data_IF_140350557915
#
_entry.id   IF_140350557915
#
_cell.length_a   1.000
_cell.length_b   1.000
_cell.length_c   1.000
_cell.angle_alpha   90.00
_cell.angle_beta   90.00
_cell.angle_gamma   90.00
#
_symmetry.space_group_name_H-M   'P 1'
#
loop_
_entity.id
_entity.type
_entity.pdbx_description
1 polymer ?
#
# COMPACT_ATOMS: atom_id res chain seq x y z
N UNK A 1 9.06 -12.26 -5.31
CA UNK A 1 8.29 -12.11 -4.71
C UNK A 1 6.76 -12.77 -4.88
N UNK A 2 6.37 -12.39 -2.96
CA UNK A 2 5.08 -13.55 -2.62
C UNK A 2 5.60 -15.03 -2.93
N UNK A 3 4.34 -15.82 -3.72
CA UNK A 3 4.97 -17.26 -3.93
C UNK A 3 6.21 -17.52 -4.90
N UNK A 4 6.59 -17.17 -5.72
CA UNK A 4 7.51 -17.16 -6.61
C UNK A 4 8.97 -18.00 -6.01
N UNK A 5 9.14 -18.20 -5.06
CA UNK A 5 10.46 -18.82 -4.31
C UNK A 5 9.81 -20.66 -4.53
N UNK A 6 8.44 -21.33 -4.78
CA UNK A 6 8.21 -22.37 -5.33
C UNK A 6 9.23 -22.54 -6.32
N UNK A 7 9.30 -21.84 -7.71
CA UNK A 7 10.16 -22.11 -8.77
C UNK A 7 11.65 -21.89 -8.30
N UNK A 8 11.96 -20.98 -7.60
CA UNK A 8 13.18 -20.71 -6.62
C UNK A 8 13.95 -21.88 -6.36
N UNK A 9 12.80 -22.94 -5.82
CA UNK A 9 13.20 -23.90 -4.69
C UNK A 9 13.30 -24.91 -5.89
N UNK A 10 12.81 -25.20 -7.33
CA UNK A 10 12.58 -26.01 -7.92
C UNK A 10 14.19 -25.78 -8.67
N UNK A 11 14.42 -24.74 -8.98
CA UNK A 11 16.09 -24.16 -9.99
C UNK A 11 16.72 -24.07 -8.60
N UNK A 12 17.27 -24.93 -7.77
CA UNK A 12 18.04 -24.11 -6.59
C UNK A 12 18.52 -23.10 -6.48
N UNK A 13 17.63 -22.02 -6.97
CA UNK A 13 18.32 -20.52 -6.87
C UNK A 13 17.63 -19.95 -5.34
N UNK A 14 18.02 -18.54 -5.10
CA UNK A 14 17.74 -17.57 -4.01
C UNK A 14 17.45 -16.18 -4.87
N UNK A 15 16.81 -15.08 -4.48
CA UNK A 15 17.32 -13.87 -4.74
C UNK A 15 18.22 -13.43 -3.48
N UNK A 16 18.37 -12.32 -3.49
CA UNK A 16 19.42 -11.06 -2.26
C UNK A 16 18.40 -10.32 -1.95
N UNK A 17 16.68 -10.09 -1.94
CA UNK A 17 15.87 -9.44 -1.67
C UNK A 17 14.14 -10.53 -1.90
N UNK A 18 13.94 -10.21 -0.95
CA UNK A 18 12.69 -11.00 -0.94
C UNK A 18 11.01 -9.97 -0.45
N UNK A 19 9.93 -9.68 -0.94
CA UNK A 19 8.98 -8.94 -0.56
C UNK A 19 7.71 -9.71 -0.42
N UNK A 20 7.04 -9.52 0.17
CA UNK A 20 5.76 -9.87 0.29
C UNK A 20 4.82 -8.70 0.85
N UNK A 21 4.14 -8.12 0.17
CA UNK A 21 3.20 -6.71 0.48
C UNK A 21 1.60 -6.95 0.61
N UNK A 22 1.08 -7.95 0.39
CA UNK A 22 -0.12 -8.65 -0.10
C UNK A 22 -0.13 -9.55 1.62
N UNK A 23 -1.65 -7.99 1.83
CA UNK A 23 -1.91 -8.63 3.29
C UNK A 23 -2.11 -10.12 3.11
N UNK A 24 -3.04 -10.58 2.62
CA UNK A 24 -3.76 -12.33 2.50
C UNK A 24 -2.47 -13.02 2.01
N UNK A 25 -2.33 -12.83 1.08
CA UNK A 25 -0.82 -13.83 0.52
C UNK A 25 0.45 -14.11 1.64
N UNK A 26 0.39 -12.89 2.01
CA UNK A 26 1.55 -13.09 3.04
C UNK A 26 0.96 -14.12 4.22
N UNK A 27 0.13 -14.06 4.92
CA UNK A 27 -0.44 -14.83 5.82
C UNK A 27 -0.74 -16.19 5.36
N UNK A 28 -1.44 -16.43 4.24
CA UNK A 28 -1.30 -17.97 3.57
C UNK A 28 -0.63 -18.38 3.28
N UNK A 29 1.23 -17.49 2.87
CA UNK A 29 2.32 -18.56 2.82
C UNK A 29 2.88 -18.34 3.84
N UNK A 30 2.80 -17.96 5.12
CA UNK A 30 3.68 -17.45 6.68
C UNK A 30 4.49 -18.62 6.80
N UNK A 31 4.31 -19.76 6.99
CA UNK A 31 5.32 -20.82 7.30
C UNK A 31 6.27 -21.19 6.51
N UNK A 32 5.88 -21.33 5.23
CA UNK A 32 7.07 -20.86 3.87
C UNK A 32 7.84 -19.74 3.90
N UNK A 33 6.97 -18.21 4.05
CA UNK A 33 7.84 -17.43 4.16
C UNK A 33 8.93 -17.65 5.08
N UNK A 34 8.56 -18.10 6.66
CA UNK A 34 9.20 -18.69 7.57
C UNK A 34 10.59 -19.39 7.71
N UNK A 35 10.35 -20.14 6.70
CA UNK A 35 11.59 -20.98 6.03
C UNK A 35 12.35 -20.67 5.02
N UNK A 36 11.81 -19.36 4.48
CA UNK A 36 12.83 -18.68 3.54
C UNK A 36 13.59 -18.14 4.77
N UNK A 37 12.97 -17.37 5.75
CA UNK A 37 13.75 -16.68 6.81
C UNK A 37 14.86 -17.44 7.64
N UNK A 38 14.54 -18.74 7.68
CA UNK A 38 15.46 -19.69 8.46
C UNK A 38 16.34 -19.84 7.62
N UNK A 39 16.75 -20.48 6.30
CA UNK A 39 17.08 -20.72 5.66
C UNK A 39 18.38 -20.13 5.29
N UNK A 40 18.46 -18.27 5.33
CA UNK A 40 19.67 -17.46 5.48
C UNK A 40 20.24 -17.55 4.08
N UNK A 41 19.14 -17.98 3.13
CA UNK A 41 19.68 -17.41 1.94
C UNK A 41 19.54 -16.32 0.88
N UNK A 42 18.81 -15.35 1.68
CA UNK A 42 17.83 -14.63 1.10
C UNK A 42 18.43 -13.42 2.71
N UNK A 43 19.02 -12.62 2.08
CA UNK A 43 19.74 -11.39 2.58
C UNK A 43 18.87 -10.20 3.51
N UNK A 44 17.76 -10.13 3.06
CA UNK A 44 16.48 -8.62 2.89
C UNK A 44 15.27 -9.55 2.59
N UNK A 45 14.82 -8.85 3.76
CA UNK A 45 13.24 -9.11 3.39
C UNK A 45 11.95 -8.33 4.04
N UNK A 46 11.20 -7.66 2.49
CA UNK A 46 10.13 -6.44 3.33
C UNK A 46 9.07 -7.31 3.10
N UNK A 47 8.15 -7.37 4.47
CA UNK A 47 7.02 -7.47 4.77
C UNK A 47 6.20 -6.88 5.64
N UNK A 48 4.98 -6.86 5.64
CA UNK A 48 3.75 -6.51 5.88
C UNK A 48 3.97 -6.47 7.70
N UNK A 49 3.49 -5.34 8.65
CA UNK A 49 3.44 -5.53 9.81
C UNK A 49 2.61 -6.71 10.31
N UNK A 50 1.47 -6.94 9.65
CA UNK A 50 0.82 -8.25 9.97
C UNK A 50 0.86 -9.72 9.54
N UNK A 51 1.94 -10.05 8.77
CA UNK A 51 2.88 -11.13 8.63
C UNK A 51 3.67 -10.94 9.78
N UNK A 52 4.54 -10.00 10.00
CA UNK A 52 6.02 -10.00 10.33
C UNK A 52 5.01 -10.21 12.55
N UNK A 53 3.91 -10.01 12.69
CA UNK A 53 3.92 -10.23 13.43
C UNK A 53 3.01 -11.61 13.94
N UNK A 54 2.42 -12.08 12.76
CA UNK A 54 2.20 -13.88 12.60
C UNK A 54 3.17 -14.51 12.78
N UNK A 55 4.40 -14.42 11.95
CA UNK A 55 5.68 -14.50 12.11
C UNK A 55 6.88 -14.88 13.81
N UNK A 56 6.12 -14.12 14.95
CA UNK A 56 6.24 -14.12 15.96
C UNK A 56 8.00 -13.67 15.70
N UNK A 57 8.73 -14.19 16.65
CA UNK A 57 10.47 -13.82 17.01
C UNK A 57 10.99 -13.86 15.66
N UNK A 58 10.50 -14.76 14.45
CA UNK A 58 11.14 -15.52 13.29
C UNK A 58 11.26 -14.04 11.98
N UNK A 59 9.42 -13.42 12.39
CA UNK A 59 9.06 -11.96 11.85
C UNK A 59 9.99 -10.57 12.01
N UNK A 60 10.99 -10.54 13.24
CA UNK A 60 11.83 -10.24 14.23
C UNK A 60 13.32 -9.78 13.62
N UNK A 61 13.43 -11.75 13.10
CA UNK A 61 14.81 -11.71 12.72
C UNK A 61 15.78 -10.67 11.52
N UNK A 62 17.05 -10.72 12.04
CA UNK A 62 17.67 -9.82 11.60
C UNK A 62 17.69 -9.87 9.72
N UNK A 63 17.98 -8.55 9.25
CA UNK A 63 17.51 -8.54 7.79
C UNK A 63 15.58 -8.87 7.13
N UNK A 64 14.80 -8.84 8.05
CA UNK A 64 13.05 -8.75 7.67
C UNK A 64 12.85 -7.26 7.88
N UNK A 65 12.59 -6.36 7.41
CA UNK A 65 12.39 -4.86 7.89
C UNK A 65 10.68 -4.89 7.57
N UNK A 66 9.82 -4.29 8.53
CA UNK A 66 8.25 -3.82 8.64
C UNK A 66 8.51 -2.82 7.27
N UNK A 67 7.31 -3.01 6.60
CA UNK A 67 6.70 -1.66 5.60
C UNK A 67 6.04 -0.70 6.03
N UNK A 68 5.49 -0.92 6.75
CA UNK A 68 5.18 0.31 7.33
C UNK A 68 6.55 1.02 8.50
N UNK A 69 7.07 0.49 8.67
CA UNK A 69 7.45 1.06 9.61
C UNK A 69 8.68 2.14 8.63
N UNK A 70 9.40 1.79 7.29
CA UNK A 70 9.93 1.85 6.33
C UNK A 70 9.41 3.21 5.89
N UNK A 71 7.88 3.08 5.46
CA UNK A 71 6.84 4.20 5.11
C UNK A 71 6.90 5.45 5.78
N UNK A 72 7.20 5.10 7.41
CA UNK A 72 7.26 6.45 8.11
C UNK A 72 8.81 6.83 7.82
N UNK A 73 9.46 6.32 7.68
CA UNK A 73 11.11 7.04 7.43
C UNK A 73 11.38 7.21 5.92
N UNK A 74 10.83 6.81 4.62
CA UNK A 74 10.93 7.23 3.54
C UNK A 74 9.68 7.32 2.88
N UNK A 75 9.40 8.98 2.52
CA UNK A 75 8.17 9.58 1.98
C UNK A 75 8.00 9.26 0.68
N UNK A 76 9.22 8.90 -0.20
CA UNK A 76 8.96 8.50 -1.62
C UNK A 76 8.78 6.90 -1.42
N UNK A 77 8.41 6.16 -0.64
CA UNK A 77 7.59 4.83 -0.71
C UNK A 77 5.63 5.51 -0.36
N UNK A 78 5.44 6.13 0.13
CA UNK A 78 4.45 6.75 0.44
C UNK A 78 3.18 6.56 -1.23
N UNK A 79 3.41 5.67 -2.04
CA UNK A 79 2.23 5.99 -2.68
C UNK A 79 0.67 5.22 -2.00
N UNK A 80 0.01 6.02 -2.57
CA UNK A 80 -1.26 5.50 -2.13
C UNK A 80 -1.71 4.38 -2.29
N UNK A 81 -1.69 3.80 -3.59
CA UNK A 81 -2.08 2.25 -3.90
C UNK A 81 -0.91 1.35 -3.52
N UNK A 82 -0.69 0.36 -2.82
CA UNK A 82 0.48 -0.68 -2.75
C UNK A 82 -0.73 -2.03 -3.47
N UNK A 83 0.73 -2.36 -4.06
CA UNK A 83 1.04 -3.54 -4.79
C UNK A 83 2.25 -3.68 -4.08
N UNK A 84 2.55 -5.40 -4.45
CA UNK A 84 3.99 -6.11 -3.96
C UNK A 84 4.74 -5.56 -4.99
N UNK A 85 4.34 -5.43 -6.32
CA UNK A 85 5.27 -5.11 -7.32
C UNK A 85 5.65 -3.89 -7.57
N UNK A 86 5.04 -2.75 -7.68
CA UNK A 86 5.55 -1.36 -7.54
C UNK A 86 5.93 -1.16 -6.42
N UNK A 87 5.79 -1.34 -5.32
CA UNK A 87 6.54 -0.63 -4.19
C UNK A 87 8.13 -1.72 -3.94
N UNK A 88 7.91 -3.29 -4.69
CA UNK A 88 9.48 -3.67 -4.60
C UNK A 88 10.31 -2.94 -5.74
N UNK A 89 10.17 -2.09 -6.69
CA UNK A 89 10.76 -1.42 -7.28
C UNK A 89 11.05 -0.08 -6.58
N UNK A 90 10.31 0.78 -5.73
CA UNK A 90 10.40 1.64 -5.07
C UNK A 90 11.43 1.36 -3.66
N UNK A 91 11.13 -0.20 -3.17
CA UNK A 91 12.32 -0.35 -2.19
C UNK A 91 13.65 -0.34 -2.63
N UNK A 92 13.63 -0.79 -4.02
CA UNK A 92 15.29 -1.12 -4.79
C UNK A 92 15.49 0.29 -4.86
N UNK A 93 14.95 1.17 -4.97
CA UNK A 93 15.73 2.69 -5.44
C UNK A 93 15.70 3.16 -3.87
N UNK A 94 14.98 2.48 -2.89
CA UNK A 94 15.58 3.11 -1.07
C UNK A 94 16.87 2.67 -0.62
N UNK A 95 17.14 1.18 -1.28
CA UNK A 95 18.37 0.49 -0.89
C UNK A 95 19.42 0.72 -1.76
N UNK A 96 19.40 2.03 -2.82
CA UNK A 96 20.61 2.49 -3.50
C UNK A 96 20.20 2.08 -4.99
N UNK A 97 19.55 1.27 -5.20
CA UNK A 97 19.83 1.06 -7.10
C UNK A 97 19.00 2.23 -7.66
N UNK A 98 19.94 2.17 -9.18
CA UNK A 98 19.57 3.08 -9.74
C UNK A 98 19.12 3.05 -11.16
N UNK A 99 19.66 1.49 -11.24
CA UNK A 99 18.95 1.13 -12.35
C UNK A 99 18.23 -0.82 -12.43
N UNK A 100 16.79 -0.23 -12.68
CA UNK A 100 15.68 -1.55 -12.39
C UNK A 100 15.47 -2.20 -13.60
N UNK A 101 15.66 -3.20 -13.91
CA UNK A 101 15.07 -4.17 -14.86
C UNK A 101 13.91 -4.96 -14.21
N UNK A 102 12.39 -4.80 -15.14
CA UNK A 102 11.14 -5.42 -14.49
C UNK A 102 11.13 -6.31 -15.45
N UNK A 103 10.86 -7.99 -14.20
CA UNK A 103 10.24 -8.78 -15.56
C UNK A 103 9.60 -9.34 -14.25
N UNK A 104 8.38 -10.60 -15.32
CA UNK A 104 6.72 -10.86 -14.66
C UNK A 104 6.00 -9.44 -14.23
N UNK A 105 5.73 -8.43 -14.72
CA UNK A 105 4.94 -7.58 -14.75
C UNK A 105 4.29 -7.52 -15.56
N UNK A 106 2.76 -8.34 -15.53
CA UNK A 106 2.19 -8.50 -16.68
C UNK A 106 1.09 -7.41 -16.14
N UNK A 107 0.39 -7.04 -15.44
CA UNK A 107 -0.60 -6.13 -15.43
C UNK A 107 -1.94 -6.46 -15.83
N UNK A 108 -2.06 -7.45 -16.36
CA UNK A 108 -3.22 -7.93 -17.28
C UNK A 108 -4.03 -9.05 -16.56
N UNK A 109 -4.02 -8.94 -14.97
CA UNK A 109 -4.91 -10.31 -14.72
C UNK A 109 -5.76 -10.60 -14.78
N UNK A 110 -6.14 -11.84 -14.99
CA UNK A 110 -7.45 -12.63 -14.48
C UNK A 110 -8.16 -12.55 -13.38
N UNK A 111 -8.96 -11.63 -13.10
CA UNK A 111 -9.30 -11.62 -11.53
C UNK A 111 -10.05 -12.51 -10.80
N UNK A 112 -10.59 -13.63 -11.47
CA UNK A 112 -11.20 -14.86 -10.98
C UNK A 112 -10.19 -16.01 -12.00
N UNK A 113 -9.58 -16.75 -11.48
CA UNK A 113 -8.88 -18.30 -12.12
C UNK A 113 -10.14 -19.37 -11.97
N UNK A 114 -9.99 -20.09 -12.88
CA UNK A 114 -10.74 -21.35 -13.08
C UNK A 114 -10.34 -22.15 -11.24
N UNK A 115 -11.18 -22.73 -10.98
CA UNK A 115 -10.50 -23.84 -9.48
C UNK A 115 -10.27 -22.63 -8.18
N UNK A 116 -10.49 -21.18 -8.51
CA UNK A 116 -10.60 -20.05 -7.49
C UNK A 116 -12.44 -19.96 -6.98
N UNK A 117 -12.35 -20.00 -5.65
CA UNK A 117 -13.58 -19.48 -4.72
C UNK A 117 -13.31 -17.93 -4.55
N UNK A 118 -14.36 -17.72 -4.17
CA UNK A 118 -14.64 -16.64 -3.34
C UNK A 118 -14.61 -17.03 -1.87
N UNK A 119 -14.13 -15.91 -1.03
CA UNK A 119 -14.19 -16.44 0.36
C UNK A 119 -14.86 -15.01 1.14
N UNK A 120 -14.31 -13.69 1.43
CA UNK A 120 -14.49 -12.97 2.13
C UNK A 120 -14.43 -11.89 0.86
N UNK A 121 -15.30 -10.70 0.80
CA UNK A 121 -15.14 -9.49 0.38
C UNK A 121 -14.20 -9.85 -0.98
N UNK A 122 -12.83 -9.61 -0.65
CA UNK A 122 -11.71 -9.38 -1.85
C UNK A 122 -10.99 -10.42 -1.96
N UNK A 123 -11.16 -11.55 -0.97
CA UNK A 123 -10.29 -12.42 -0.88
C UNK A 123 -10.56 -13.89 -1.59
N UNK A 124 -9.77 -14.98 -2.40
CA UNK A 124 -9.95 -15.94 -2.84
C UNK A 124 -9.04 -17.11 -2.29
N UNK A 125 -9.77 -18.05 -2.59
CA UNK A 125 -8.92 -19.03 -2.60
C UNK A 125 -8.99 -20.39 -3.17
N UNK A 126 -8.07 -21.19 -3.99
CA UNK A 126 -7.84 -22.10 -4.49
C UNK A 126 -8.35 -23.33 -3.75
N UNK A 127 -9.11 -23.96 -4.48
CA UNK A 127 -10.19 -24.91 -3.93
C UNK A 127 -9.71 -26.14 -5.40
N UNK A 128 -9.31 -25.95 -6.31
CA UNK A 128 -9.06 -27.14 -7.37
C UNK A 128 -7.64 -26.45 -8.12
N UNK A 129 -6.77 -27.46 -8.10
CA UNK A 129 -5.71 -27.23 -9.02
C UNK A 129 -6.49 -27.00 -10.75
N UNK A 130 -5.33 -25.68 -10.79
CA UNK A 130 -5.91 -25.28 -12.53
C UNK A 130 -4.60 -24.53 -12.61
N UNK A 131 -4.41 -24.17 -14.18
CA UNK A 131 -3.71 -23.29 -14.85
C UNK A 131 -4.10 -22.16 -14.84
N UNK A 132 -2.99 -21.41 -13.84
CA UNK A 132 -3.17 -20.00 -13.85
C UNK A 132 -2.47 -19.06 -14.71
N UNK A 133 -2.93 -18.96 -15.44
CA UNK A 133 -2.45 -17.44 -16.95
C UNK A 133 -1.95 -16.37 -16.23
N UNK A 134 -2.43 -16.00 -15.14
CA UNK A 134 -1.62 -14.81 -14.55
C UNK A 134 0.28 -14.92 -13.82
N UNK A 135 0.74 -16.14 -14.13
CA UNK A 135 1.72 -16.51 -13.61
C UNK A 135 2.33 -17.32 -14.90
N UNK A 136 3.94 -17.18 -14.76
CA UNK A 136 4.47 -17.82 -15.65
C UNK A 136 4.89 -19.34 -15.53
N UNK A 137 4.92 -19.88 -14.62
CA UNK A 137 4.87 -21.49 -14.38
C UNK A 137 3.87 -21.72 -13.22
N UNK A 138 3.47 -23.06 -13.52
CA UNK A 138 2.49 -23.68 -12.90
C UNK A 138 3.06 -24.52 -11.53
N UNK A 139 2.01 -24.60 -10.52
CA UNK A 139 2.16 -24.41 -9.03
C UNK A 139 2.53 -22.97 -8.41
N UNK A 140 2.77 -21.87 -9.40
CA UNK A 140 3.03 -20.69 -8.59
C UNK A 140 1.64 -20.28 -7.35
N UNK A 141 -0.08 -20.55 -7.70
CA UNK A 141 -0.56 -21.38 -7.02
C UNK A 141 -0.89 -22.30 -6.65
N UNK A 142 -1.60 -22.99 -5.75
CA UNK A 142 -1.73 -24.55 -5.16
C UNK A 142 -3.35 -24.28 -4.25
N UNK A 143 -3.82 -25.45 -4.56
CA UNK A 143 -5.25 -25.92 -3.38
C UNK A 143 -4.62 -25.80 -2.06
N UNK A 144 -5.47 -24.38 -1.25
CA UNK A 144 -5.36 -23.90 -0.24
C UNK A 144 -4.96 -22.85 0.17
N UNK A 145 -3.99 -22.37 -0.79
CA UNK A 145 -3.86 -21.04 -1.10
C UNK A 145 -4.44 -19.98 -0.98
N UNK A 146 -4.46 -18.96 0.11
CA UNK A 146 -5.71 -17.29 -0.44
C UNK A 146 -4.73 -16.36 -0.93
N UNK A 147 -5.36 -15.73 -1.66
CA UNK A 147 -5.21 -14.31 -2.63
C UNK A 147 -6.09 -13.27 -2.19
N UNK A 148 -5.63 -11.92 -3.11
CA UNK A 148 -6.41 -10.87 -2.78
C UNK A 148 -6.91 -10.89 -4.48
N UNK A 149 -7.94 -10.48 -4.68
CA UNK A 149 -8.77 -10.07 -5.87
C UNK A 149 -7.86 -9.45 -6.35
N UNK A 150 -7.08 -9.45 -8.05
CA UNK A 150 -5.89 -8.38 -8.07
C UNK A 150 -6.79 -6.90 -8.26
N UNK A 151 -7.14 -6.78 -8.73
CA UNK A 151 -7.85 -5.14 -9.07
C UNK A 151 -9.19 -5.54 -8.29
N UNK A 152 -9.75 -5.44 -7.39
CA UNK A 152 -10.89 -4.98 -6.76
C UNK A 152 -11.55 -3.31 -6.68
N UNK A 153 -10.44 -2.86 -7.39
CA UNK A 153 -11.47 -1.98 -8.36
C UNK A 153 -10.30 -1.48 -9.34
N UNK A 154 -10.98 -1.03 -10.82
CA UNK A 154 -10.31 -1.10 -12.20
C UNK A 154 -8.95 -0.59 -11.70
N UNK A 155 -7.81 -0.77 -12.35
CA UNK A 155 -6.75 -0.23 -12.75
C UNK A 155 -5.91 -0.24 -11.47
N UNK A 156 -5.75 -1.08 -10.16
CA UNK A 156 -5.58 -0.43 -9.05
C UNK A 156 -3.87 -1.10 -9.05
N UNK A 157 -3.55 -2.12 -9.92
CA UNK A 157 -1.90 -2.56 -10.21
C UNK A 157 -1.54 -1.24 -11.36
N UNK A 158 -2.17 -0.96 -12.28
CA UNK A 158 -1.50 0.03 -13.43
C UNK A 158 -1.52 1.43 -12.30
N UNK A 159 -2.65 1.84 -11.76
CA UNK A 159 -2.25 3.07 -10.89
C UNK A 159 -1.44 2.75 -9.77
N UNK A 160 -0.61 1.90 -9.38
CA UNK A 160 0.54 2.12 -8.40
C UNK A 160 1.95 1.96 -8.75
N UNK A 161 2.18 1.34 -10.67
CA UNK A 161 2.97 1.52 -11.14
C UNK A 161 3.24 2.88 -11.60
N UNK A 162 2.07 3.50 -12.00
CA UNK A 162 2.42 5.00 -12.61
C UNK A 162 2.45 5.60 -11.06
N UNK A 163 1.87 5.95 -10.33
CA UNK A 163 2.90 6.39 -9.00
C UNK A 163 3.97 6.10 -8.79
N UNK A 164 4.55 4.81 -8.91
CA UNK A 164 6.21 4.43 -8.38
C UNK A 164 7.11 5.48 -9.78
N UNK A 165 6.09 5.07 -10.75
CA UNK A 165 6.88 5.08 -12.13
C UNK A 165 7.58 7.56 -11.65
N UNK A 166 6.43 8.16 -11.39
CA UNK A 166 6.60 9.33 -11.03
C UNK A 166 7.91 9.16 -9.68
N UNK A 167 7.90 8.40 -8.56
CA UNK A 167 8.92 8.44 -7.59
C UNK A 167 10.14 8.32 -8.04
N UNK A 168 10.04 6.87 -8.70
CA UNK A 168 11.33 6.93 -9.71
C UNK A 168 11.99 7.56 -10.26
N UNK A 169 11.00 8.40 -11.32
CA UNK A 169 11.99 9.29 -12.30
C UNK A 169 12.29 10.48 -11.79
N UNK A 170 11.65 10.91 -10.24
CA UNK A 170 12.01 12.30 -9.64
C UNK A 170 13.45 11.83 -8.97
N UNK A 171 13.68 10.41 -8.66
CA UNK A 171 15.10 9.93 -8.05
C UNK A 171 16.06 9.61 -9.25
N UNK A 172 15.49 10.35 -10.29
CA UNK A 172 16.63 9.72 -11.92
C UNK A 172 16.74 8.17 -11.68
N UNK A 173 15.69 6.98 -11.04
CA UNK A 173 16.25 6.45 -11.28
C UNK A 173 15.86 5.24 -13.02
N UNK A 174 16.59 4.94 -13.56
CA UNK A 174 16.52 4.33 -14.87
C UNK A 174 15.32 2.59 -14.96
N UNK A 175 14.68 2.93 -15.52
CA UNK A 175 13.74 1.33 -15.23
C UNK A 175 13.44 1.21 -16.83
N UNK A 176 13.21 -0.05 -16.61
CA UNK A 176 12.91 -0.61 -18.13
C UNK A 176 11.53 -2.13 -17.84
N UNK A 177 11.02 -2.42 -18.50
CA UNK A 177 10.07 -3.67 -18.35
C UNK A 177 10.41 -4.31 -19.60
N UNK A 178 10.98 -5.29 -19.63
CA UNK A 178 11.67 -6.80 -19.98
C UNK A 178 10.30 -7.57 -20.31
N UNK A 179 9.13 -7.13 -19.86
CA UNK A 179 7.45 -8.05 -20.55
C UNK A 179 7.57 -7.11 -22.15
N UNK A 180 7.31 -6.94 -22.71
CA UNK A 180 6.87 -6.76 -23.89
C UNK A 180 5.42 -6.65 -24.71
N UNK A 181 4.52 -7.65 -23.45
CA UNK A 181 3.34 -8.29 -23.67
C UNK A 181 2.47 -7.28 -22.46
N UNK A 182 3.42 -6.27 -21.33
CA UNK A 182 3.13 -6.05 -20.32
C UNK A 182 1.97 -4.64 -20.63
N UNK A 183 0.65 -4.33 -19.84
CA UNK A 183 -0.25 -3.64 -19.99
C UNK A 183 1.00 -2.11 -19.15
N UNK A 184 1.35 -2.29 -18.21
CA UNK A 184 2.59 -1.73 -17.43
C UNK A 184 3.15 -0.77 -18.53
N UNK A 185 3.01 0.30 -18.90
CA UNK A 185 3.35 0.74 -20.36
C UNK A 185 4.38 2.03 -19.67
N UNK A 186 4.27 2.30 -18.14
CA UNK A 186 4.85 3.61 -17.69
C UNK A 186 6.48 3.60 -17.81
N UNK A 187 7.02 2.50 -18.46
CA UNK A 187 8.26 2.68 -18.54
C UNK A 187 9.10 1.97 -20.09
N UNK A 188 10.32 1.94 -20.25
CA UNK A 188 10.50 1.81 -21.65
C UNK A 188 10.32 0.37 -21.96
N UNK A 189 10.02 -0.29 -22.71
CA UNK A 189 10.27 -1.71 -22.63
C UNK A 189 11.66 -1.75 -23.65
N UNK A 190 12.28 -3.43 -23.00
CA UNK A 190 13.65 -3.70 -23.69
C UNK A 190 13.77 -5.28 -23.66
N UNK A 191 13.98 -6.38 -24.33
CA UNK A 191 14.09 -7.35 -24.43
C UNK A 191 15.22 -7.53 -22.91
N UNK A 192 15.14 -8.73 -22.29
CA UNK A 192 16.13 -9.00 -21.46
C UNK A 192 17.66 -9.39 -21.42
N UNK A 193 17.82 -9.90 -22.57
CA UNK A 193 19.38 -10.25 -23.09
C UNK A 193 20.06 -8.68 -23.42
N UNK A 194 18.69 -7.99 -23.91
CA UNK A 194 19.50 -6.17 -24.03
C UNK A 194 19.54 -5.82 -22.77
N UNK A 195 18.68 -5.73 -22.30
CA UNK A 195 18.09 -5.09 -20.50
C UNK A 195 19.56 -5.35 -19.62
N UNK A 196 19.82 -6.79 -19.62
CA UNK A 196 21.23 -7.09 -18.87
C UNK A 196 22.61 -6.21 -19.26
N UNK A 197 23.07 -5.83 -20.31
CA UNK A 197 23.78 -5.68 -20.69
C UNK A 197 23.81 -4.12 -20.94
N UNK A 198 22.57 -3.17 -20.29
CA UNK A 198 22.05 -1.85 -20.31
C UNK A 198 22.56 -1.22 -21.50
N UNK A 199 22.40 -1.84 -22.86
CA UNK A 199 22.35 -1.58 -24.11
C UNK A 199 21.37 -0.45 -24.42
N UNK A 200 21.68 0.40 -25.53
CA UNK A 200 20.47 1.72 -25.39
C UNK A 200 19.54 2.06 -26.35
N UNK A 201 19.33 0.48 -26.96
CA UNK A 201 17.78 0.99 -28.09
C UNK A 201 16.84 0.71 -26.97
N UNK A 202 16.25 1.28 -26.31
CA UNK A 202 15.41 1.64 -25.82
C UNK A 202 13.97 1.80 -26.30
N UNK A 203 13.24 0.76 -26.68
CA UNK A 203 11.61 0.97 -27.07
C UNK A 203 10.76 2.19 -26.03
N UNK A 204 10.39 3.68 -26.54
CA UNK A 204 9.65 4.68 -25.73
C UNK A 204 8.76 3.59 -25.29
N UNK A 205 8.76 3.75 -23.49
CA UNK A 205 7.83 4.26 -22.90
C UNK A 205 6.21 4.07 -23.85
N UNK A 206 4.97 3.43 -23.63
CA UNK A 206 3.77 3.81 -24.70
C UNK A 206 3.60 5.11 -23.69
N UNK A 207 3.61 5.70 -24.70
CA UNK A 207 3.00 7.44 -24.48
C UNK A 207 1.39 6.82 -23.58
N UNK A 208 1.31 6.66 -22.55
CA UNK A 208 0.01 6.46 -21.47
C UNK A 208 -0.47 7.42 -21.11
N UNK A 209 0.11 8.94 -21.61
CA UNK A 209 -0.03 10.44 -20.57
C UNK A 209 -1.46 10.83 -22.06
N UNK A 210 -2.25 10.48 -22.40
CA UNK A 210 -2.91 11.25 -22.20
C UNK A 210 -2.78 11.90 -20.44
N UNK A 211 -2.78 13.32 -20.72
CA UNK A 211 -2.80 14.38 -19.40
C UNK A 211 -3.54 13.25 -18.65
N UNK A 212 -3.73 12.97 -17.33
CA UNK A 212 -4.95 12.46 -16.90
C UNK A 212 -5.71 13.66 -17.13
N UNK A 213 -7.26 13.28 -17.65
CA UNK A 213 -7.93 13.77 -17.79
C UNK A 213 -8.70 13.90 -16.29
N UNK A 214 -8.26 15.16 -15.98
CA UNK A 214 -8.30 15.35 -14.16
C UNK A 214 -9.60 14.63 -13.72
N UNK A 215 -9.60 13.57 -13.00
CA UNK A 215 -10.26 12.71 -13.73
C UNK A 215 -11.22 13.50 -12.57
N UNK A 216 -12.51 14.03 -13.33
CA UNK A 216 -13.16 15.04 -13.15
C UNK A 216 -13.33 15.03 -11.61
N UNK A 217 -12.69 15.74 -10.17
CA UNK A 217 -12.54 15.51 -8.81
C UNK A 217 -14.04 15.52 -8.78
N UNK A 218 -14.36 13.91 -8.31
CA UNK A 218 -15.83 13.37 -7.94
C UNK A 218 -16.38 14.70 -7.22
N UNK A 219 -17.43 15.04 -7.91
CA UNK A 219 -17.12 16.71 -7.17
C UNK A 219 -17.81 16.61 -5.71
N UNK A 220 -16.14 17.10 -4.88
CA UNK A 220 -16.88 16.46 -3.69
C UNK A 220 -17.66 16.77 -2.89
N UNK A 221 -18.15 15.76 -2.61
CA UNK A 221 -20.22 15.13 -2.53
C UNK A 221 -20.05 16.95 -2.30
N UNK A 222 -21.42 17.43 -3.52
CA UNK A 222 -21.24 18.86 -3.31
C UNK A 222 -21.92 19.26 -2.28
N UNK A 223 -21.42 20.58 -1.73
CA UNK A 223 -21.88 20.97 -0.31
C UNK A 223 -23.43 20.94 0.09
N UNK A 224 -24.43 21.01 -1.27
CA UNK A 224 -25.16 20.82 -1.51
C UNK A 224 -25.69 19.06 -0.93
N UNK A 225 -25.03 18.03 -1.85
CA UNK A 225 -24.71 16.55 -1.42
C UNK A 225 -24.74 15.97 0.12
N UNK A 226 -23.58 16.73 0.93
CA UNK A 226 -23.75 16.63 2.02
C UNK A 226 -24.57 17.38 3.02
N UNK A 227 -24.94 18.72 3.03
CA UNK A 227 -25.86 19.12 3.26
C UNK A 227 -27.15 18.50 3.01
N UNK A 228 -27.19 17.49 1.77
CA UNK A 228 -28.49 16.81 1.35
C UNK A 228 -28.40 15.44 2.63
N UNK A 229 -27.28 14.97 2.83
CA UNK A 229 -26.85 13.71 3.34
C UNK A 229 -27.40 14.22 5.09
N UNK A 230 -27.07 15.74 5.25
CA UNK A 230 -26.82 15.58 7.01
C UNK A 230 -28.30 16.71 6.75
N UNK A 231 -29.32 16.97 6.18
CA UNK A 231 -30.29 17.79 6.17
C UNK A 231 -31.53 16.65 5.68
N UNK A 232 -31.48 15.54 5.31
CA UNK A 232 -32.50 14.86 4.94
C UNK A 232 -33.18 14.16 6.44
N UNK A 233 -32.60 13.49 7.03
CA UNK A 233 -32.71 13.22 8.79
C UNK A 233 -33.67 14.27 9.17
N UNK A 234 -33.31 15.53 9.18
CA UNK A 234 -33.81 16.82 9.45
C UNK A 234 -34.86 16.81 8.82
N UNK A 235 -35.07 17.09 7.85
CA UNK A 235 -36.56 17.40 6.94
C UNK A 235 -37.63 16.41 7.35
N UNK A 236 -37.00 14.96 7.32
CA UNK A 236 -38.14 14.03 7.59
C UNK A 236 -38.42 14.13 9.21
N UNK A 237 -37.28 14.39 9.78
CA UNK A 237 -38.66 14.33 11.42
C UNK A 237 -39.00 16.30 11.01
N UNK A 238 -38.81 17.21 10.38
CA UNK A 238 -39.60 18.26 10.27
C UNK A 238 -41.03 18.02 10.20
N UNK A 239 -40.97 16.70 8.73
CA UNK A 239 -42.33 16.54 8.40
C UNK A 239 -43.21 15.87 9.12
N UNK A 240 -42.32 14.43 9.87
CA UNK A 240 -43.52 14.39 11.11
C UNK A 240 -44.00 14.67 11.89
N UNK A 241 -43.17 16.32 12.10
CA UNK A 241 -43.95 17.49 13.03
C UNK A 241 -45.15 17.86 12.65
N UNK A 242 -44.78 18.50 11.43
CA UNK A 242 -45.95 19.28 10.63
C UNK A 242 -47.12 18.15 10.46
N UNK A 243 -47.23 16.88 10.05
CA UNK A 243 -47.86 15.50 10.34
C UNK A 243 -48.94 15.67 11.14
N UNK A 244 -48.05 15.67 12.24
CA UNK A 244 -48.51 15.70 13.65
C UNK A 244 -49.32 16.59 14.14
N UNK A 245 -48.83 17.92 13.97
CA UNK A 245 -49.58 19.57 13.91
C UNK A 245 -50.46 19.25 13.29
N UNK A 246 -50.96 18.88 12.20
CA UNK A 246 -51.94 19.45 11.45
C UNK A 246 -53.19 17.90 11.69
N UNK A 247 -52.45 16.84 12.00
CA UNK A 247 -53.68 16.04 12.97
C UNK A 247 -54.25 16.32 14.09
N UNK A 248 -53.60 18.04 15.27
CA UNK A 248 -54.23 18.20 15.75
C UNK A 248 -55.14 19.13 15.66
N UNK A 249 -54.70 19.85 14.48
CA UNK A 249 -55.41 21.04 14.28
C UNK A 249 -57.40 20.30 13.45
N UNK A 250 -57.07 19.22 12.89
CA UNK A 250 -58.31 18.48 12.59
C UNK A 250 -59.32 18.12 13.50
N UNK A 251 -59.10 18.21 15.36
CA UNK A 251 -59.66 18.02 16.07
C UNK A 251 -59.52 16.28 16.59
N UNK A 252 -58.19 16.61 17.18
CA UNK A 252 -57.44 15.25 17.80
C UNK A 252 -57.99 15.42 19.24
N UNK A 253 -58.10 14.47 20.02
CA UNK A 253 -58.35 14.83 21.34
C UNK A 253 -57.03 15.66 22.10
N UNK A 254 -57.13 16.78 22.89
CA UNK A 254 -55.85 16.75 23.32
C UNK A 254 -55.40 16.06 24.13
N UNK A 255 -55.25 15.22 24.70
CA UNK A 255 -54.43 14.30 24.77
C UNK A 255 -53.35 13.63 23.97
N UNK A 256 -53.78 13.41 22.43
CA UNK A 256 -52.99 12.82 21.47
C UNK A 256 -51.70 14.28 20.80
N UNK A 257 -52.33 15.48 21.08
CA UNK A 257 -51.50 16.46 20.94
C UNK A 257 -50.49 16.61 21.75
N UNK A 258 -50.83 16.87 22.98
CA UNK A 258 -50.26 16.25 24.27
C UNK A 258 -48.69 15.38 24.34
N UNK A 259 -49.21 14.35 23.56
CA UNK A 259 -48.55 12.90 23.23
C UNK A 259 -47.74 13.40 21.94
N UNK A 260 -48.46 14.12 21.36
CA UNK A 260 -47.54 14.50 19.91
C UNK A 260 -46.21 15.54 19.98
N UNK A 261 -46.23 16.47 21.37
CA UNK A 261 -45.69 17.71 21.65
C UNK A 261 -44.59 16.62 22.32
N UNK A 262 -44.85 16.29 23.77
CA UNK A 262 -43.68 14.90 24.29
C UNK A 262 -42.73 14.18 23.27
N UNK A 263 -43.95 13.81 22.38
CA UNK A 263 -42.72 12.69 21.38
C UNK A 263 -41.85 13.64 20.57
N UNK A 264 -41.88 15.00 19.72
CA UNK A 264 -40.94 16.26 19.31
C UNK A 264 -39.78 16.42 19.77
N UNK A 265 -40.51 16.93 21.69
CA UNK A 265 -39.47 17.09 22.41
C UNK A 265 -38.75 16.10 22.97
N UNK A 266 -38.84 14.79 22.81
CA UNK A 266 -37.90 13.86 23.07
C UNK A 266 -37.01 13.71 21.69
N UNK A 267 -37.85 13.55 20.85
CA UNK A 267 -36.69 13.28 19.44
C UNK A 267 -36.01 14.60 19.38
N UNK A 268 -35.68 16.12 20.04
CA UNK A 268 -34.93 17.24 19.82
C UNK A 268 -34.28 16.91 20.92
N UNK A 269 -34.21 16.35 22.14
CA UNK A 269 -33.16 16.06 23.48
C UNK A 269 -32.49 14.54 22.76
N UNK A 270 -32.76 13.74 22.16
CA UNK A 270 -32.09 12.73 21.34
C UNK A 270 -31.48 13.64 20.01
N UNK A 271 -31.59 13.93 19.28
CA UNK A 271 -31.53 14.68 17.90
C UNK A 271 -29.99 15.77 19.06
N UNK A 272 -30.11 16.17 19.44
CA UNK A 272 -29.24 17.17 20.37
C UNK A 272 -27.95 16.45 21.11
N UNK A 273 -28.26 15.32 22.31
CA UNK A 273 -27.33 14.27 22.76
C UNK A 273 -26.57 13.71 21.35
N UNK A 274 -27.34 13.48 20.24
CA UNK A 274 -26.17 12.70 19.51
C UNK A 274 -25.45 13.30 18.80
N UNK A 275 -25.80 14.72 18.92
CA UNK A 275 -24.72 15.96 17.84
C UNK A 275 -23.63 16.12 18.84
N UNK A 276 -24.04 16.50 20.06
CA UNK A 276 -23.30 16.48 21.05
C UNK A 276 -21.94 15.41 21.31
N UNK A 277 -22.81 13.89 21.22
CA UNK A 277 -21.50 13.02 21.64
C UNK A 277 -20.70 12.79 20.21
N UNK A 278 -21.34 12.72 19.11
CA UNK A 278 -20.51 13.07 17.51
C UNK A 278 -19.61 14.30 17.83
N UNK A 279 -19.81 15.50 18.39
CA UNK A 279 -18.70 16.74 18.45
C UNK A 279 -17.71 16.13 19.53
N UNK A 280 -17.78 15.20 20.37
CA UNK A 280 -16.57 14.43 21.86
C UNK A 280 -16.47 13.57 21.08
N UNK A 281 -16.72 12.61 20.32
CA UNK A 281 -16.03 11.99 19.66
C UNK A 281 -14.74 12.66 18.58
N UNK A 282 -15.33 13.31 17.86
CA UNK A 282 -14.71 14.10 17.02
C UNK A 282 -13.57 14.67 17.54
N UNK A 283 -13.65 15.42 18.44
CA UNK A 283 -12.60 15.99 19.83
C UNK A 283 -11.91 15.30 20.27
N UNK A 284 -11.77 13.76 20.51
CA UNK A 284 -11.01 12.66 21.28
C UNK A 284 -10.52 12.40 20.14
N UNK A 285 -10.63 12.19 18.59
CA UNK A 285 -9.77 11.16 18.05
C UNK A 285 -9.05 12.41 17.35
N UNK A 286 -9.43 13.76 17.62
CA UNK A 286 -7.95 15.04 17.06
C UNK A 286 -7.27 14.89 18.17
N UNK A 287 -7.42 15.10 19.87
CA UNK A 287 -6.56 14.55 20.75
C UNK A 287 -5.63 13.65 20.87
N UNK A 288 -6.23 12.52 20.03
CA UNK A 288 -5.48 11.61 19.68
C UNK A 288 -4.76 11.27 18.94
N UNK A 289 -4.72 11.94 17.57
CA UNK A 289 -4.18 11.99 16.89
C UNK A 289 -2.79 13.28 17.12
N UNK A 290 -3.06 14.00 17.64
CA UNK A 290 -1.74 15.12 17.92
C UNK A 290 -1.05 14.37 19.50
N UNK A 291 -1.65 13.56 20.21
CA UNK A 291 -0.48 12.48 21.22
C UNK A 291 0.29 11.90 20.46
N UNK A 292 -0.77 10.75 19.08
CA UNK A 292 0.13 10.36 18.14
C UNK A 292 1.41 11.21 17.89
N UNK A 293 1.08 12.15 17.01
CA UNK A 293 2.43 12.82 16.42
C UNK A 293 2.89 13.04 17.71
N UNK A 294 3.57 13.78 18.70
CA UNK A 294 3.86 13.99 19.36
C UNK A 294 4.80 12.65 20.07
N UNK A 295 3.90 11.74 20.62
CA UNK A 295 5.17 10.57 20.87
C UNK A 295 5.86 10.43 19.83
N UNK A 296 5.30 9.97 18.37
CA UNK A 296 6.57 10.06 16.79
C UNK A 296 7.27 10.54 17.27
N UNK A 297 7.39 12.09 17.59
CA UNK A 297 8.41 13.54 17.32
C UNK A 297 9.69 12.53 18.35
N UNK A 298 9.00 12.44 19.61
CA UNK A 298 10.00 12.20 20.99
C UNK A 298 10.46 10.33 20.88
N UNK A 299 10.15 9.78 20.14
CA UNK A 299 10.86 8.31 19.43
C UNK A 299 11.41 9.12 18.78
N UNK A 300 11.71 9.81 17.50
CA UNK A 300 12.68 10.29 16.14
C UNK A 300 13.60 10.82 17.15
N UNK A 301 13.45 11.43 18.32
CA UNK A 301 14.65 12.27 18.96
C UNK A 301 15.12 11.24 19.60
N UNK A 302 14.48 10.29 20.47
CA UNK A 302 15.50 9.14 21.28
C UNK A 302 16.24 8.52 20.19
N UNK A 303 15.51 8.25 18.98
CA UNK A 303 16.34 7.34 18.27
C UNK A 303 17.70 7.79 17.65
N UNK A 304 17.50 9.12 17.46
CA UNK A 304 19.57 9.96 17.35
C UNK A 304 20.33 9.73 17.78
N UNK A 305 21.32 8.97 17.37
CA UNK A 305 22.19 8.28 18.07
C UNK A 305 22.90 9.74 18.22
N UNK A 306 23.32 9.98 19.73
CA UNK A 306 24.43 10.77 20.08
C UNK A 306 25.46 10.92 19.61
N UNK A 307 26.05 10.88 17.97
CA UNK A 307 27.08 10.62 17.52
C UNK A 307 27.92 11.71 18.46
N UNK A 308 28.77 11.03 18.97
CA UNK A 308 29.79 11.82 19.67
C UNK A 308 30.31 12.93 18.60
N UNK A 309 30.29 14.41 18.76
CA UNK A 309 31.20 15.35 18.12
C UNK A 309 32.10 14.64 18.08
N UNK A 310 32.74 14.03 17.14
CA UNK A 310 34.24 13.97 16.96
C UNK A 310 34.89 15.22 16.77
N UNK A 311 35.84 15.93 17.66
CA UNK A 311 36.28 16.84 17.55
C UNK A 311 37.24 17.04 15.79
N UNK A 312 37.22 18.37 15.58
CA UNK A 312 37.40 18.19 14.41
C UNK A 312 39.20 17.99 14.21
N UNK A 313 39.27 17.21 13.57
CA UNK A 313 40.86 16.25 13.24
C UNK A 313 41.15 17.58 12.40
N UNK A 314 42.25 18.11 12.88
CA UNK A 314 43.27 18.55 12.36
C UNK A 314 44.10 17.93 11.00
N UNK A 315 43.54 18.23 9.90
CA UNK A 315 44.04 17.59 8.83
C UNK A 315 45.41 18.19 8.75
N UNK A 316 46.96 17.29 9.20
CA UNK A 316 47.75 17.14 9.22
C UNK A 316 48.36 17.00 7.63
N UNK A 317 48.84 17.85 6.76
CA UNK A 317 49.10 17.50 5.28
C UNK A 317 50.18 16.41 5.72
N UNK A 318 49.75 15.34 4.45
CA UNK A 318 50.30 14.33 4.06
C UNK A 318 51.48 14.44 3.01
N UNK A 319 53.05 14.69 4.07
CA UNK A 319 53.86 14.70 3.61
C UNK A 319 54.93 13.38 2.62
N UNK A 320 54.08 12.53 2.79
CA UNK A 320 54.98 11.16 2.11
C UNK A 320 53.99 10.51 0.63
N UNK A 321 54.45 11.46 0.11
CA UNK A 321 54.48 10.86 -1.04
C UNK A 321 55.74 11.12 -2.43
N UNK A 322 56.58 10.64 -1.80
CA UNK A 322 57.50 10.33 -2.89
C UNK A 322 58.39 8.92 -2.47
N UNK A 323 58.89 8.54 -4.14
CA UNK A 323 59.78 7.15 -3.98
C UNK A 323 58.49 5.72 -3.67
N UNK A 324 58.38 5.99 -5.07
CA UNK A 324 58.65 4.22 -5.70
C UNK A 324 58.89 4.39 -7.11
N UNK A 325 60.01 4.97 -7.45
CA UNK A 325 60.12 4.36 -8.77
C UNK A 325 61.62 3.47 -8.81
N UNK A 326 61.95 2.13 -8.82
CA UNK A 326 62.83 1.77 -9.34
C UNK A 326 62.65 0.12 -9.52
N UNK A 327 63.28 -0.19 -10.30
CA UNK A 327 63.15 -1.79 -10.35
C UNK A 327 62.18 -2.37 -10.32
N UNK A 328 62.32 -3.64 -11.60
CA UNK A 328 62.86 -4.36 -12.40
C UNK A 328 62.33 -4.97 -13.85
N UNK A 329 63.11 -5.08 -14.83
CA UNK A 329 64.19 -5.86 -15.49
C UNK A 329 63.27 -7.44 -15.36
#
# INVERSE_FOLDING_TARGET
MNAAYRYWRTIGWRPHCYSCLDLVVGLSHRDEIAALIEERRIQRFLLRQNLIDALGPIGRAEGVTAFEALLLRDRRLAAPTITTGSHTALWAMHLGFRKIVLMGIDGNYREVVVGAERREEHELEIVKECENPNYFFEGYQRPGDRYNLPNPRPGLHTEGWAQAAKALQSENVEVVNANLRSEVGYFPFSELSRSAQWQSEKIPARSFLPEPTPAEPSPPPSRLRKLQADLLPIAALGMLVLAGSAAVLTGGSLLVSAALLISLFLNLILGALFLTNRRAVVERLSAQDEELITLHRRLVEVERPTLPLSSPRELQPDEDLKDSSAAGS
#
